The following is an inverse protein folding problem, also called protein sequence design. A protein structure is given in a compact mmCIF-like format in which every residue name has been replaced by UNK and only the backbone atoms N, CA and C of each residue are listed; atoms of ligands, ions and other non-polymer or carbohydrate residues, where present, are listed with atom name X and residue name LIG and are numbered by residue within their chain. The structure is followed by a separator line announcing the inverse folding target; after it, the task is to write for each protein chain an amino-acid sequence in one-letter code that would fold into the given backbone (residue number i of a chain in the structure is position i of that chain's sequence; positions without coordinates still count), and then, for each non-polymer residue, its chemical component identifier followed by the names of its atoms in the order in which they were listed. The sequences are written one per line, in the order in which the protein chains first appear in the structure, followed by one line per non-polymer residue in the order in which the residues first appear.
data_IF_147545502514
#
_entry.id   IF_147545502514
#
_cell.length_a   1.000
_cell.length_b   1.000
_cell.length_c   1.000
_cell.angle_alpha   90.00
_cell.angle_beta   90.00
_cell.angle_gamma   90.00
#
_symmetry.space_group_name_H-M   'P 1'
#
loop_
_entity.id
_entity.type
_entity.pdbx_description
1 polymer ?
#
# COMPACT_ATOMS: atom_id res chain seq x y z
N UNK A 1 1.58 -1.69 21.52
CA UNK A 1 1.40 -0.08 20.92
C UNK A 1 3.09 -0.87 19.67
N UNK A 2 2.78 -0.89 18.13
CA UNK A 2 4.11 -1.31 17.16
C UNK A 2 4.97 0.42 17.63
N UNK A 3 6.39 -0.48 17.41
CA UNK A 3 7.27 0.97 17.28
C UNK A 3 8.25 1.00 15.57
N UNK A 4 8.46 1.78 15.37
CA UNK A 4 8.91 1.89 13.87
C UNK A 4 10.50 1.21 13.79
N UNK A 5 11.16 1.39 14.74
CA UNK A 5 12.51 0.92 14.80
C UNK A 5 12.43 -0.66 15.13
N UNK A 6 12.11 -1.32 15.59
CA UNK A 6 11.49 -2.43 16.11
C UNK A 6 11.28 -3.43 15.11
N UNK A 7 10.08 -2.74 14.16
CA UNK A 7 9.42 -3.28 13.07
C UNK A 7 9.86 -3.29 11.81
N UNK A 8 11.48 -2.48 11.62
CA UNK A 8 11.98 -2.49 10.32
C UNK A 8 12.48 -3.96 10.02
N UNK A 9 11.95 -3.85 8.78
CA UNK A 9 13.21 -5.09 8.21
C UNK A 9 14.56 -5.05 7.71
N UNK A 10 15.18 -5.85 7.43
CA UNK A 10 16.44 -5.84 6.77
C UNK A 10 16.96 -4.88 5.22
N UNK A 11 15.68 -5.34 4.25
CA UNK A 11 15.79 -4.55 3.74
C UNK A 11 15.04 -3.25 3.19
N UNK A 12 15.48 -2.49 4.18
CA UNK A 12 14.70 -1.29 4.94
C UNK A 12 15.39 0.34 3.95
N UNK A 13 14.22 0.79 3.20
CA UNK A 13 14.57 1.70 1.91
C UNK A 13 14.44 3.43 2.53
N UNK A 14 15.09 3.79 2.53
CA UNK A 14 15.13 5.63 2.91
C UNK A 14 14.03 5.98 2.36
N UNK A 15 13.16 7.19 2.85
CA UNK A 15 12.32 7.75 1.86
C UNK A 15 11.75 9.35 2.94
N UNK A 16 10.74 9.04 2.75
CA UNK A 16 9.41 10.29 3.53
C UNK A 16 8.70 9.52 4.38
N UNK A 17 9.40 10.50 5.66
CA UNK A 17 8.55 10.36 6.84
C UNK A 17 7.03 11.06 6.48
N UNK A 18 6.22 9.96 7.59
CA UNK A 18 4.97 10.48 7.64
C UNK A 18 4.18 10.81 8.89
N UNK A 19 4.14 11.03 9.43
CA UNK A 19 3.59 11.13 11.26
C UNK A 19 2.19 9.99 10.94
N UNK A 20 1.85 8.70 11.28
CA UNK A 20 0.50 8.49 11.33
C UNK A 20 -0.18 8.24 12.99
N UNK A 21 -1.43 7.62 12.85
CA UNK A 21 -2.22 7.39 14.30
C UNK A 21 -1.37 7.16 15.33
N UNK A 22 -0.45 6.65 15.77
CA UNK A 22 0.19 6.32 16.43
C UNK A 22 1.48 7.60 17.49
N UNK A 23 1.06 8.49 16.20
CA UNK A 23 1.73 9.96 17.06
C UNK A 23 4.00 9.74 16.67
N UNK A 24 4.11 9.01 15.71
CA UNK A 24 5.24 8.15 15.38
C UNK A 24 5.41 8.78 14.05
N UNK A 25 6.70 9.07 13.63
CA UNK A 25 6.83 8.90 12.22
C UNK A 25 7.32 7.85 11.19
N UNK A 26 6.66 7.11 10.35
CA UNK A 26 7.40 6.29 9.60
C UNK A 26 7.79 6.47 8.27
N UNK A 27 9.05 6.07 8.00
CA UNK A 27 9.53 6.08 6.95
C UNK A 27 9.14 5.36 5.33
N UNK A 28 8.23 5.61 4.76
CA UNK A 28 7.84 5.30 2.99
C UNK A 28 8.93 5.26 2.34
N UNK A 29 9.61 4.43 1.87
CA UNK A 29 10.40 4.49 0.65
C UNK A 29 10.12 5.78 -0.35
N UNK A 30 11.11 6.01 -0.71
CA UNK A 30 11.12 7.22 -1.88
C UNK A 30 11.02 6.65 -3.18
N UNK A 31 10.65 7.34 -4.26
CA UNK A 31 10.66 6.54 -5.80
C UNK A 31 11.95 6.67 -6.01
N UNK A 32 13.10 5.23 -5.59
CA UNK A 32 14.09 5.26 -6.09
C UNK A 32 15.05 4.69 -7.06
N UNK A 33 15.34 5.38 -8.14
CA UNK A 33 15.80 5.68 -8.99
C UNK A 33 15.81 3.83 -9.74
N UNK A 34 16.42 2.88 -9.04
CA UNK A 34 16.98 1.57 -9.11
C UNK A 34 15.89 0.68 -7.60
N UNK A 35 14.87 1.40 -7.00
CA UNK A 35 14.01 0.40 -6.72
C UNK A 35 13.66 -0.78 -6.86
N UNK A 36 14.80 -1.86 -5.91
CA UNK A 36 14.57 -3.49 -6.62
C UNK A 36 13.14 -3.48 -5.85
N UNK A 37 12.04 -3.20 -6.83
CA UNK A 37 10.82 -4.23 -6.46
C UNK A 37 11.89 -5.93 -7.02
N UNK A 38 12.23 -6.60 -5.80
CA UNK A 38 13.01 -7.73 -5.76
C UNK A 38 12.34 -8.95 -6.47
N UNK A 39 11.06 -8.26 -6.93
CA UNK A 39 10.07 -9.63 -7.32
C UNK A 39 9.19 -8.69 -8.44
N UNK A 40 8.63 -9.33 -9.53
CA UNK A 40 8.54 -8.71 -10.30
C UNK A 40 6.62 -8.53 -10.52
N UNK A 41 6.17 -9.50 -9.80
CA UNK A 41 4.81 -9.19 -9.03
C UNK A 41 4.54 -7.90 -8.36
N UNK A 42 5.86 -7.32 -7.20
CA UNK A 42 5.84 -5.94 -6.74
C UNK A 42 5.55 -5.28 -7.47
N UNK A 43 6.65 -4.92 -8.46
CA UNK A 43 6.51 -3.95 -9.90
C UNK A 43 5.26 -4.22 -10.06
N UNK A 44 4.36 -5.16 -10.75
CA UNK A 44 3.14 -4.60 -11.25
C UNK A 44 2.42 -4.24 -10.13
N UNK A 45 2.01 -4.55 -9.23
CA UNK A 45 1.31 -4.13 -7.96
C UNK A 45 1.48 -2.56 -7.83
N UNK A 46 2.62 -2.26 -7.86
CA UNK A 46 3.38 -0.86 -7.56
C UNK A 46 2.59 0.02 -8.68
N UNK A 47 2.47 -0.20 -9.96
CA UNK A 47 2.10 0.26 -11.34
C UNK A 47 0.97 0.83 -11.21
N UNK A 48 0.48 -0.79 -10.77
CA UNK A 48 -1.42 -0.85 -10.86
C UNK A 48 -1.85 -0.11 -9.56
N UNK A 49 -1.51 0.10 -8.65
CA UNK A 49 -1.62 1.25 -7.69
C UNK A 49 -1.39 2.43 -7.86
N UNK A 50 -0.58 2.86 -8.49
CA UNK A 50 -0.06 4.39 -9.23
C UNK A 50 -1.05 4.31 -10.71
N UNK A 51 -1.45 3.52 -11.36
CA UNK A 51 -2.38 3.81 -12.14
C UNK A 51 -4.20 3.98 -11.78
N UNK A 52 -4.25 3.25 -10.48
CA UNK A 52 -5.39 3.53 -9.70
C UNK A 52 -5.21 5.05 -9.24
N UNK A 53 -4.68 5.77 -8.87
CA UNK A 53 -4.28 6.80 -8.17
C UNK A 53 -4.76 7.73 -9.61
N UNK A 54 -4.06 7.76 -10.42
CA UNK A 54 -4.28 8.62 -12.08
C UNK A 54 -5.17 8.41 -12.57
N UNK A 55 -6.19 7.34 -12.61
CA UNK A 55 -7.77 7.32 -13.25
C UNK A 55 -8.74 7.10 -12.19
N UNK A 56 -8.44 7.99 -11.09
CA UNK A 56 -9.72 7.76 -9.62
C UNK A 56 -10.15 9.24 -10.71
N UNK A 57 -11.85 8.98 -10.11
CA UNK A 57 -12.91 9.71 -10.85
C UNK A 57 -13.23 10.74 -9.94
N UNK A 58 -13.44 10.54 -8.75
CA UNK A 58 -13.55 11.38 -7.76
C UNK A 58 -12.53 11.50 -6.41
N UNK A 59 -12.81 12.19 -5.90
CA UNK A 59 -11.43 12.66 -4.27
C UNK A 59 -11.49 11.62 -3.41
N UNK A 60 -12.93 10.64 -3.26
CA UNK A 60 -12.77 9.82 -1.93
C UNK A 60 -12.03 8.50 -2.97
N UNK A 61 -12.39 8.45 -4.20
CA UNK A 61 -11.37 6.94 -5.30
C UNK A 61 -9.87 6.97 -4.46
N UNK A 62 -9.83 8.76 -4.98
CA UNK A 62 -8.17 9.14 -4.97
C UNK A 62 -7.71 9.01 -4.14
N UNK A 63 -8.77 9.33 -2.69
CA UNK A 63 -8.32 9.13 -1.37
C UNK A 63 -8.11 7.62 -0.91
N UNK A 64 -8.61 6.71 -1.48
CA UNK A 64 -8.72 5.40 -1.07
C UNK A 64 -7.26 4.55 -1.68
N UNK A 65 -7.37 5.02 -3.17
CA UNK A 65 -6.31 4.96 -3.89
C UNK A 65 -4.68 5.14 -3.46
N UNK A 66 -4.45 6.16 -3.00
CA UNK A 66 -3.48 7.48 -2.14
C UNK A 66 -3.34 6.53 -0.95
N UNK A 67 -4.20 6.09 -0.10
CA UNK A 67 -4.29 5.11 1.25
C UNK A 67 -3.50 3.88 0.83
N UNK A 68 -3.92 3.42 -0.10
CA UNK A 68 -3.60 1.93 -0.57
C UNK A 68 -2.12 2.20 -0.93
N UNK A 69 -1.73 2.94 -1.68
CA UNK A 69 -0.36 3.11 -2.36
C UNK A 69 0.82 3.45 -0.98
N UNK A 70 0.33 4.21 -0.02
CA UNK A 70 0.46 4.13 1.40
C UNK A 70 0.57 2.84 2.26
N UNK A 71 -0.35 1.83 2.35
CA UNK A 71 -0.23 0.63 3.05
C UNK A 71 0.57 -0.45 2.16
N UNK A 72 0.96 -0.48 0.63
CA UNK A 72 1.85 -1.05 0.33
C UNK A 72 3.31 -0.28 0.38
N UNK A 73 3.41 0.81 0.65
CA UNK A 73 4.60 1.53 0.72
C UNK A 73 5.21 1.13 1.99
N UNK A 74 4.53 1.35 3.30
CA UNK A 74 4.83 0.90 4.15
C UNK A 74 5.26 -0.34 4.93
N UNK A 75 4.44 -1.10 3.59
CA UNK A 75 4.83 -2.97 3.74
C UNK A 75 6.45 -3.17 3.42
N UNK A 76 7.02 -2.26 2.32
CA UNK A 76 8.21 -2.63 2.02
C UNK A 76 9.08 -2.54 2.90
N UNK A 77 9.07 -1.50 3.81
CA UNK A 77 10.15 -1.29 5.14
C UNK A 77 9.64 -2.14 6.26
N UNK A 78 8.70 -2.54 6.24
CA UNK A 78 8.45 -2.71 7.92
C UNK A 78 8.03 -4.46 7.73
N UNK A 79 7.94 -4.66 8.91
CA UNK A 79 7.32 -6.28 9.44
C UNK A 79 5.95 -5.88 10.27
N UNK A 80 5.04 -5.67 9.70
CA UNK A 80 3.27 -4.96 10.30
C UNK A 80 2.58 -6.65 10.59
N UNK A 81 2.15 -6.56 11.46
CA UNK A 81 0.92 -7.84 11.16
C UNK A 81 -0.75 -6.68 10.79
N UNK A 82 -1.30 -7.55 10.19
CA UNK A 82 -2.97 -6.72 9.57
C UNK A 82 -3.54 -5.82 10.81
N UNK A 83 -3.19 -5.99 12.14
CA UNK A 83 -3.90 -5.40 13.03
C UNK A 83 -2.74 -3.86 13.28
N UNK A 84 -1.63 -4.43 13.51
CA UNK A 84 -0.76 -3.08 13.28
C UNK A 84 -0.42 -2.26 12.14
N UNK A 85 -1.14 -2.69 10.69
CA UNK A 85 -1.37 -1.47 9.69
C UNK A 85 -2.60 -0.91 10.25
N UNK A 86 -3.79 -2.18 10.59
CA UNK A 86 -5.02 -1.28 10.81
C UNK A 86 -5.16 0.00 12.09
N UNK A 87 -4.15 -0.39 12.91
CA UNK A 87 -4.25 0.79 13.95
C UNK A 87 -3.21 2.11 13.64
N UNK A 88 -2.31 2.32 12.77
CA UNK A 88 -1.35 2.62 11.96
C UNK A 88 -2.09 4.00 10.94
N UNK A 89 -3.01 3.19 10.48
CA UNK A 89 -4.03 3.91 9.86
C UNK A 89 -5.62 4.56 10.12
N UNK A 90 -5.92 3.81 11.39
CA UNK A 90 -7.11 4.29 12.17
C UNK A 90 -7.04 5.57 12.83
N UNK A 91 -7.15 6.70 12.21
CA UNK A 91 -7.46 7.90 12.84
C UNK A 91 -8.62 8.24 13.04
N UNK A 92 -8.99 9.34 14.27
CA UNK A 92 -9.82 9.94 14.95
C UNK A 92 -10.92 10.71 13.51
N UNK A 93 -12.04 10.63 13.43
CA UNK A 93 -12.74 11.38 12.17
C UNK A 93 -12.87 12.61 12.47
N UNK A 94 -12.11 13.76 11.49
CA UNK A 94 -12.38 15.17 11.33
C UNK A 94 -11.09 15.26 12.37
N UNK A 95 -10.14 14.68 13.01
CA UNK A 95 -8.90 14.98 13.16
C UNK A 95 -7.79 15.90 12.24
N UNK A 96 -7.19 16.85 12.95
CA UNK A 96 -6.03 17.49 12.27
C UNK A 96 -5.32 16.38 11.87
N UNK A 97 -4.69 15.29 12.42
CA UNK A 97 -3.94 14.58 12.30
C UNK A 97 -4.67 13.40 10.81
N UNK A 98 -5.89 13.19 10.96
CA UNK A 98 -6.58 12.82 9.57
C UNK A 98 -5.97 13.24 8.18
N UNK A 99 -6.15 14.83 8.48
CA UNK A 99 -6.00 15.51 7.52
C UNK A 99 -4.61 16.07 7.05
N UNK A 100 -3.49 15.87 7.91
CA UNK A 100 -2.42 15.97 7.30
C UNK A 100 -1.68 15.09 7.12
N UNK A 101 -2.05 13.56 7.17
CA UNK A 101 -1.51 12.75 7.00
C UNK A 101 -2.15 12.37 5.30
N UNK A 102 -3.49 12.43 4.86
CA UNK A 102 -4.52 12.65 3.81
C UNK A 102 -3.47 13.67 2.32
N UNK A 103 -3.05 14.97 3.22
CA UNK A 103 -2.21 15.38 2.21
C UNK A 103 -0.35 14.86 2.23
N UNK A 104 -0.12 14.26 3.06
CA UNK A 104 1.30 13.13 3.29
C UNK A 104 1.03 12.32 2.39
N UNK A 105 0.07 11.82 2.12
CA UNK A 105 -0.12 10.42 1.86
C UNK A 105 -0.32 10.79 0.02
N UNK A 106 -1.30 12.01 -0.65
CA UNK A 106 -1.47 13.16 -1.73
C UNK A 106 0.38 13.22 -2.42
N UNK A 107 1.03 13.65 -1.33
CA UNK A 107 1.74 13.87 -1.85
C UNK A 107 2.72 13.56 -2.30
N UNK A 108 3.01 12.12 -1.46
CA UNK A 108 3.87 11.16 -1.42
C UNK A 108 3.57 10.25 -2.88
N UNK A 109 2.34 10.23 -3.32
CA UNK A 109 1.80 9.60 -4.50
C UNK A 109 2.23 10.39 -5.82
N UNK A 110 1.84 11.76 -5.96
CA UNK A 110 2.48 12.17 -6.56
C UNK A 110 4.21 12.26 -6.72
N UNK A 111 4.66 12.66 -5.97
CA UNK A 111 6.09 12.21 -6.01
C UNK A 111 6.21 11.04 -6.66
N UNK A 112 6.20 9.88 -6.65
CA UNK A 112 6.06 8.81 -7.17
C UNK A 112 5.80 8.64 -8.48
N UNK A 113 4.48 9.63 -8.68
CA UNK A 113 3.85 9.38 -10.73
C UNK A 113 4.88 10.45 -11.11
N UNK A 114 5.23 11.33 -10.69
CA UNK A 114 6.34 12.62 -11.38
C UNK A 114 7.34 11.89 -11.32
N UNK A 115 8.25 10.79 -10.89
CA UNK A 115 9.47 10.02 -10.95
C UNK A 115 9.21 9.13 -12.02
N UNK A 116 8.31 8.28 -12.03
CA UNK A 116 7.79 7.33 -12.79
C UNK A 116 7.91 8.46 -14.43
N UNK A 117 6.94 9.29 -14.28
CA UNK A 117 6.87 10.26 -15.68
C UNK A 117 8.33 10.70 -16.04
N UNK A 118 9.31 10.87 -15.42
CA UNK A 118 10.28 11.35 -15.16
C UNK A 118 11.19 10.41 -16.30
N UNK A 119 10.86 8.96 -15.83
CA UNK A 119 11.73 7.71 -16.55
C UNK A 119 10.63 7.39 -17.54
N UNK A 120 9.66 7.56 -18.20
CA UNK A 120 9.20 7.00 -19.25
C UNK A 120 8.61 5.91 -18.66
N UNK A 121 8.48 5.43 -17.45
CA UNK A 121 7.79 4.53 -17.15
C UNK A 121 6.27 4.12 -17.33
N UNK A 122 5.60 5.65 -17.18
CA UNK A 122 4.15 6.13 -17.22
C UNK A 122 4.23 5.78 -18.28
N UNK A 123 3.37 5.15 -19.25
CA UNK A 123 2.64 5.20 -20.61
C UNK A 123 1.93 6.37 -20.39
N UNK A 124 2.17 7.09 -21.01
CA UNK A 124 0.95 8.77 -21.61
C UNK A 124 -0.20 8.13 -21.56
N UNK A 125 -1.13 8.89 -20.86
CA UNK A 125 -2.88 8.81 -20.85
C UNK A 125 -2.94 8.58 -22.22
N UNK A 126 -3.28 7.60 -23.28
CA UNK A 126 -3.80 7.83 -24.49
C UNK A 126 -5.20 8.48 -24.06
N UNK A 127 -5.80 8.68 -25.04
CA UNK A 127 -7.43 9.02 -24.93
C UNK A 127 -7.96 7.79 -25.34
N UNK A 128 -8.89 7.45 -24.66
CA UNK A 128 -9.60 5.84 -24.52
C UNK A 128 -9.90 5.28 -25.24
N UNK A 129 -9.77 4.01 -25.76
CA UNK A 129 -11.07 3.60 -26.15
C UNK A 129 -11.44 2.04 -24.43
N UNK A 130 -12.23 3.03 -23.77
CA UNK A 130 -12.76 1.76 -22.82
C UNK A 130 -13.22 0.84 -22.55
N UNK A 131 -12.23 -0.30 -22.03
CA UNK A 131 -13.20 -1.42 -21.22
C UNK A 131 -12.23 -2.87 -20.84
N UNK A 132 -11.25 -2.60 -21.38
CA UNK A 132 -10.10 -3.17 -20.92
C UNK A 132 -9.31 -2.84 -18.96
N UNK A 133 -9.13 -1.76 -19.55
CA UNK A 133 -8.29 -1.77 -18.05
C UNK A 133 -9.21 -0.90 -16.91
N UNK A 134 -10.22 -0.85 -16.98
CA UNK A 134 -11.45 -0.91 -15.64
C UNK A 134 -11.64 -1.94 -14.46
N UNK A 135 -10.99 -3.17 -15.11
CA UNK A 135 -11.31 -4.48 -14.76
C UNK A 135 -9.96 -4.53 -13.50
N UNK A 136 -9.08 -3.81 -14.10
CA UNK A 136 -7.83 -3.72 -12.63
C UNK A 136 -7.46 -2.60 -11.79
N UNK A 137 -8.31 -1.93 -11.82
CA UNK A 137 -8.45 -0.71 -10.79
C UNK A 137 -9.64 -1.30 -10.05
N UNK A 138 -10.95 -2.18 -10.57
CA UNK A 138 -12.00 -2.32 -9.62
C UNK A 138 -11.63 -3.48 -9.28
N UNK A 139 -10.49 -4.31 -9.76
CA UNK A 139 -10.08 -5.28 -9.15
C UNK A 139 -8.97 -5.07 -7.69
N UNK A 140 -8.40 -4.50 -7.79
CA UNK A 140 -7.64 -3.89 -6.76
C UNK A 140 -8.07 -3.31 -5.66
N UNK A 141 -9.31 -2.59 -5.85
CA UNK A 141 -10.29 -1.48 -5.39
C UNK A 141 -11.29 -3.32 -4.11
N UNK A 142 -11.43 -4.08 -5.23
CA UNK A 142 -11.91 -5.31 -4.51
C UNK A 142 -11.46 -5.88 -4.00
N UNK A 143 -10.74 -5.88 -3.56
CA UNK A 143 -9.59 -6.65 -3.33
C UNK A 143 -9.31 -5.94 -1.86
N UNK A 144 -9.04 -4.36 -1.85
CA UNK A 144 -9.01 -3.63 -0.82
C UNK A 144 -10.63 -4.08 0.10
N UNK A 145 -11.63 -3.68 -0.72
CA UNK A 145 -12.92 -4.07 -0.52
C UNK A 145 -13.29 -5.53 0.59
N UNK A 146 -12.23 -6.28 0.22
CA UNK A 146 -13.17 -7.83 0.30
C UNK A 146 -11.98 -8.31 1.46
N UNK A 147 -11.03 -8.12 2.21
CA UNK A 147 -9.84 -8.77 3.11
C UNK A 147 -10.27 -8.83 4.58
N UNK A 148 -11.41 -9.53 5.59
CA UNK A 148 -10.95 -9.69 6.50
C UNK A 148 -10.06 -10.70 6.45
N UNK A 149 -9.13 -10.85 7.64
CA UNK A 149 -7.76 -11.78 7.92
C UNK A 149 -7.86 -13.10 7.32
N UNK A 150 -6.67 -13.72 6.63
CA UNK A 150 -6.15 -14.37 6.24
C UNK A 150 -6.08 -15.39 7.61
N UNK A 151 -6.83 -16.20 7.44
CA UNK A 151 -6.71 -17.53 8.83
C UNK A 151 -7.26 -19.05 7.71
N UNK A 152 -5.67 -19.82 8.18
CA UNK A 152 -5.67 -20.88 8.07
C UNK A 152 -4.72 -21.52 6.77
N UNK A 153 -3.74 -22.08 7.12
CA UNK A 153 -2.81 -22.94 6.49
C UNK A 153 -2.14 -23.15 7.34
N UNK A 154 -2.39 -23.98 8.73
CA UNK A 154 -1.49 -25.10 9.52
C UNK A 154 -2.67 -26.21 8.64
N UNK A 155 -1.61 -27.34 8.28
CA UNK A 155 -2.04 -28.80 8.64
C UNK A 155 -1.57 -29.39 10.25
N UNK A 156 -2.98 -29.18 10.63
CA UNK A 156 -2.69 -30.37 11.83
C UNK A 156 -3.59 -31.69 11.57
N UNK A 157 -2.40 -32.74 11.78
CA UNK A 157 -2.51 -33.42 11.38
C UNK A 157 -2.56 -34.60 13.19
N UNK A 158 -4.01 -35.23 13.75
CA UNK A 158 -3.72 -35.96 14.82
C UNK A 158 -5.11 -36.01 14.86
N UNK A 159 -4.99 -37.78 14.26
CA UNK A 159 -6.63 -38.81 15.14
C UNK A 159 -5.37 -39.94 13.98
N UNK A 160 -5.27 -41.34 15.04
CA UNK A 160 -5.44 -41.86 16.56
C UNK A 160 -5.12 -43.05 16.22
N UNK A 161 -5.00 -43.80 17.85
CA UNK A 161 -4.73 -45.00 17.94
C UNK A 161 -6.26 -46.03 17.63
N UNK A 162 -6.00 -47.10 17.20
CA UNK A 162 -6.88 -48.15 18.06
C UNK A 162 -6.39 -49.44 17.55
N UNK A 163 -5.35 -50.55 18.27
CA UNK A 163 -5.92 -51.35 18.72
C UNK A 163 -6.56 -52.36 18.06
N UNK A 164 -5.70 -53.80 17.16
CA UNK A 164 -6.18 -55.36 17.46
C UNK A 164 -5.37 -55.74 16.91
#
# INVERSE_FOLDING_TARGET
MVDELSSRRSRFQPGIPICLANDQEWIFPAPAADSEFAVESAEAEYLGLIHVVQEAEDQSERRLAELALAIFLIGLNYELSSTDLANLFTFQPRSQKLTNSQHAFESLARDHILSLARRGKLPLPAPSPGAKRRRLGRRVLAWLRGRGPMRKGLPSSRKGEAIS
#
